data_IF_166262724107
#
_entry.id   IF_166262724107
#
_cell.length_a   1.000
_cell.length_b   1.000
_cell.length_c   1.000
_cell.angle_alpha   90.00
_cell.angle_beta   90.00
_cell.angle_gamma   90.00
#
_symmetry.space_group_name_H-M   'P 1'
#
loop_
_entity.id
_entity.type
_entity.pdbx_description
1 polymer ?
#
# COMPACT_ATOMS: atom_id res chain seq x y z
N UNK A 1 -65.38 6.56 20.69
CA UNK A 1 -64.31 7.40 19.87
C UNK A 1 -62.94 7.23 20.61
N UNK A 2 -61.93 6.85 19.79
CA UNK A 2 -60.44 6.79 19.74
C UNK A 2 -59.46 6.36 19.55
N UNK A 3 -59.10 7.39 18.20
CA UNK A 3 -58.02 5.88 16.81
C UNK A 3 -57.12 5.73 18.03
N UNK A 4 -56.66 4.30 16.95
CA UNK A 4 -55.31 3.97 17.06
C UNK A 4 -54.43 4.57 16.05
N UNK A 5 -53.57 5.14 16.55
CA UNK A 5 -52.03 5.58 15.93
C UNK A 5 -51.22 5.17 15.75
N UNK A 6 -51.25 3.89 14.94
CA UNK A 6 -49.85 3.68 14.45
C UNK A 6 -49.05 4.56 13.83
N UNK A 7 -47.50 4.73 14.94
CA UNK A 7 -46.72 5.40 14.49
C UNK A 7 -45.91 4.76 13.20
N UNK A 8 -45.91 5.34 12.00
CA UNK A 8 -45.07 4.68 10.65
C UNK A 8 -43.24 5.09 11.58
N UNK A 9 -42.52 4.33 10.72
CA UNK A 9 -41.15 4.57 11.00
C UNK A 9 -40.85 5.74 9.53
N UNK A 10 -40.17 7.01 9.93
CA UNK A 10 -39.76 7.67 8.36
C UNK A 10 -38.85 6.77 7.95
N UNK A 11 -39.10 7.10 6.35
CA UNK A 11 -38.11 6.77 6.08
C UNK A 11 -37.37 7.92 5.03
N UNK A 12 -36.04 8.28 6.11
CA UNK A 12 -35.26 9.15 5.81
C UNK A 12 -33.59 8.89 5.64
N UNK A 13 -34.01 7.90 4.53
CA UNK A 13 -31.93 7.36 4.42
C UNK A 13 -31.79 8.81 2.95
N UNK A 14 -31.12 9.43 3.76
CA UNK A 14 -30.63 10.37 2.99
C UNK A 14 -29.73 9.78 2.08
N UNK A 15 -29.90 9.50 0.90
CA UNK A 15 -28.46 9.01 -0.43
C UNK A 15 -27.48 9.82 0.29
N UNK A 16 -26.38 9.66 0.94
CA UNK A 16 -25.26 10.11 0.50
C UNK A 16 -24.81 9.56 -0.84
N UNK A 17 -24.87 10.16 -1.54
CA UNK A 17 -24.20 10.38 -3.05
C UNK A 17 -22.62 10.30 -2.58
N UNK A 18 -21.92 9.25 -2.89
CA UNK A 18 -20.29 9.25 -2.85
C UNK A 18 -20.43 10.67 -3.96
N UNK A 19 -19.87 11.70 -3.59
CA UNK A 19 -18.68 12.81 -4.66
C UNK A 19 -18.07 11.68 -5.45
N UNK A 20 -18.57 12.01 -7.16
CA UNK A 20 -18.21 12.08 -8.37
C UNK A 20 -16.28 11.34 -7.95
N UNK A 21 -16.04 10.45 -8.58
CA UNK A 21 -14.34 10.78 -8.86
C UNK A 21 -13.96 11.67 -9.28
N UNK A 22 -12.29 11.97 -9.11
CA UNK A 22 -12.19 13.28 -9.56
C UNK A 22 -11.93 12.81 -11.34
N UNK A 23 -11.73 11.68 -11.77
CA UNK A 23 -11.48 11.67 -13.22
C UNK A 23 -12.92 11.83 -13.47
N UNK A 24 -13.82 11.24 -13.42
CA UNK A 24 -15.22 11.25 -13.85
C UNK A 24 -16.07 13.08 -13.93
N UNK A 25 -15.26 13.90 -12.74
CA UNK A 25 -15.21 15.39 -12.96
C UNK A 25 -14.65 15.89 -14.03
N UNK A 26 -13.18 15.67 -14.40
CA UNK A 26 -12.04 16.06 -15.43
C UNK A 26 -12.86 15.37 -16.46
N UNK A 27 -13.59 14.56 -16.83
CA UNK A 27 -14.00 13.93 -18.38
C UNK A 27 -15.35 14.63 -18.78
N UNK A 28 -15.85 14.95 -17.51
CA UNK A 28 -16.96 15.82 -17.38
C UNK A 28 -16.63 16.97 -18.17
N UNK A 29 -15.76 17.96 -17.60
CA UNK A 29 -15.37 19.19 -17.95
C UNK A 29 -14.96 19.26 -19.23
N UNK A 30 -14.24 18.42 -19.56
CA UNK A 30 -13.33 18.20 -20.82
C UNK A 30 -14.73 18.02 -21.93
N UNK A 31 -15.63 16.99 -21.64
CA UNK A 31 -16.81 16.91 -22.85
C UNK A 31 -17.16 18.10 -22.95
N UNK A 32 -18.01 19.06 -21.69
CA UNK A 32 -18.33 20.40 -21.75
C UNK A 32 -17.47 21.30 -22.77
N UNK A 33 -15.96 21.19 -22.27
CA UNK A 33 -15.22 21.90 -23.52
C UNK A 33 -15.28 21.91 -24.71
N UNK A 34 -14.98 20.60 -25.08
CA UNK A 34 -15.38 20.30 -26.65
C UNK A 34 -16.48 20.07 -27.14
N UNK A 35 -17.67 19.91 -26.42
CA UNK A 35 -19.37 20.74 -26.73
C UNK A 35 -18.96 21.64 -27.10
N UNK A 36 -18.49 22.70 -26.35
CA UNK A 36 -18.77 24.30 -26.32
C UNK A 36 -17.89 24.95 -27.45
N UNK A 37 -16.66 24.02 -27.99
CA UNK A 37 -15.59 24.58 -28.60
C UNK A 37 -16.52 24.06 -30.68
N UNK A 38 -16.86 23.00 -30.49
CA UNK A 38 -17.55 22.73 -31.27
C UNK A 38 -18.72 23.57 -31.78
N UNK A 39 -19.62 24.10 -30.74
CA UNK A 39 -20.49 25.05 -31.10
C UNK A 39 -20.42 26.23 -31.36
N UNK A 40 -18.82 26.62 -30.92
CA UNK A 40 -17.97 27.68 -31.47
C UNK A 40 -17.67 27.81 -33.09
N UNK A 41 -17.19 26.80 -33.04
CA UNK A 41 -16.82 26.54 -34.63
C UNK A 41 -18.11 26.98 -35.83
N UNK A 42 -19.13 26.07 -35.23
CA UNK A 42 -20.28 26.15 -35.80
C UNK A 42 -20.41 27.49 -35.93
N UNK A 43 -20.75 27.83 -34.83
CA UNK A 43 -21.22 29.61 -35.14
C UNK A 43 -20.46 30.79 -36.00
N UNK A 44 -18.93 30.55 -35.68
CA UNK A 44 -18.29 30.93 -36.82
C UNK A 44 -18.31 31.06 -38.11
N UNK A 45 -18.77 29.66 -38.23
CA UNK A 45 -19.13 29.36 -40.03
C UNK A 45 -20.11 30.11 -40.26
N UNK A 46 -21.15 29.72 -39.87
CA UNK A 46 -22.60 30.23 -40.09
C UNK A 46 -22.36 32.11 -40.05
N UNK A 47 -21.94 32.60 -39.07
CA UNK A 47 -21.24 33.75 -38.94
C UNK A 47 -20.65 34.49 -40.47
N UNK A 48 -19.69 33.98 -40.89
CA UNK A 48 -18.79 34.00 -42.36
C UNK A 48 -20.36 33.86 -43.22
N UNK A 49 -20.81 32.60 -43.27
CA UNK A 49 -22.05 32.53 -44.04
C UNK A 49 -23.00 33.56 -44.30
N UNK A 50 -23.38 34.37 -43.40
CA UNK A 50 -24.67 35.00 -43.28
C UNK A 50 -23.40 37.17 -43.39
N UNK A 51 -22.62 36.74 -43.29
CA UNK A 51 -21.26 37.87 -43.83
C UNK A 51 -21.61 38.46 -45.07
N UNK A 52 -21.34 36.94 -45.85
CA UNK A 52 -21.24 37.18 -47.71
C UNK A 52 -23.17 37.57 -47.83
N UNK A 53 -23.99 36.58 -47.65
CA UNK A 53 -24.88 37.00 -47.48
C UNK A 53 -25.48 38.47 -47.94
N UNK A 54 -25.16 39.35 -46.73
CA UNK A 54 -25.38 40.77 -46.37
C UNK A 54 -24.62 41.67 -47.31
N UNK A 55 -23.33 41.55 -47.66
CA UNK A 55 -22.69 41.90 -48.68
C UNK A 55 -22.91 41.77 -50.27
N UNK A 56 -23.30 40.44 -50.27
CA UNK A 56 -24.56 40.12 -51.72
C UNK A 56 -25.88 41.06 -51.93
N UNK A 57 -26.41 40.82 -50.76
CA UNK A 57 -27.76 41.49 -50.73
C UNK A 57 -27.69 43.49 -50.86
N UNK A 58 -26.44 43.70 -50.26
CA UNK A 58 -25.72 45.16 -50.75
C UNK A 58 -25.53 45.36 -51.73
N UNK A 59 -24.90 44.69 -52.59
CA UNK A 59 -23.99 44.82 -53.94
C UNK A 59 -25.34 44.73 -54.61
N UNK A 60 -26.40 43.96 -54.49
CA UNK A 60 -27.71 43.62 -55.28
C UNK A 60 -28.69 45.19 -55.04
N UNK A 61 -28.75 45.75 -53.93
CA UNK A 61 -29.72 46.91 -53.57
C UNK A 61 -28.64 48.26 -54.81
N UNK A 62 -27.32 47.94 -54.64
CA UNK A 62 -26.54 49.09 -55.28
C UNK A 62 -26.92 48.73 -56.54
N UNK A 63 -26.98 47.90 -57.28
CA UNK A 63 -27.34 47.55 -58.56
C UNK A 63 -28.69 48.19 -59.06
N UNK A 64 -29.56 47.67 -58.19
CA UNK A 64 -31.04 47.84 -58.49
C UNK A 64 -31.35 49.46 -58.31
N UNK A 65 -30.46 50.48 -57.62
CA UNK A 65 -31.08 51.55 -57.07
C UNK A 65 -30.11 52.64 -58.29
N UNK A 66 -28.77 51.83 -58.87
CA UNK A 66 -28.34 52.33 -60.01
C UNK A 66 -28.89 52.42 -61.35
N UNK A 67 -29.74 51.22 -61.78
CA UNK A 67 -30.62 50.82 -62.57
C UNK A 67 -31.96 51.98 -62.51
N UNK A 68 -32.50 51.67 -60.95
CA UNK A 68 -33.42 52.77 -61.48
C UNK A 68 -33.29 54.50 -61.29
N UNK A 69 -31.67 54.68 -60.98
CA UNK A 69 -31.54 56.23 -61.39
C UNK A 69 -30.94 56.64 -63.32
N UNK A 70 -31.08 55.33 -63.93
CA UNK A 70 -31.03 55.29 -65.52
C UNK A 70 -31.47 55.20 -66.48
N UNK A 71 -33.08 54.65 -65.74
CA UNK A 71 -34.00 54.78 -66.64
C UNK A 71 -35.26 55.07 -65.57
N UNK A 72 -35.76 56.23 -65.28
CA UNK A 72 -36.95 56.82 -64.81
C UNK A 72 -38.19 56.64 -65.37
N UNK A 73 -38.70 55.52 -64.68
CA UNK A 73 -40.17 54.82 -65.16
C UNK A 73 -40.82 53.76 -65.34
N UNK A 74 -39.52 52.89 -65.57
CA UNK A 74 -39.48 51.52 -65.42
C UNK A 74 -39.17 50.46 -64.50
N UNK A 75 -38.34 50.81 -63.05
CA UNK A 75 -38.45 50.25 -62.54
C UNK A 75 -39.43 49.64 -61.35
N UNK A 76 -39.61 48.72 -61.11
CA UNK A 76 -40.63 48.80 -59.54
C UNK A 76 -40.10 49.28 -58.26
N UNK A 77 -40.41 50.08 -57.95
CA UNK A 77 -39.56 50.43 -56.09
C UNK A 77 -40.42 50.05 -55.35
N UNK A 78 -40.88 48.69 -55.54
CA UNK A 78 -41.63 47.26 -54.62
C UNK A 78 -40.24 46.58 -54.42
N UNK A 79 -39.16 46.46 -55.64
CA UNK A 79 -38.58 45.42 -55.68
C UNK A 79 -37.25 45.98 -55.28
N UNK A 80 -36.84 47.27 -54.65
CA UNK A 80 -35.77 48.24 -53.98
C UNK A 80 -36.24 47.88 -52.73
N UNK A 81 -37.61 48.32 -52.09
CA UNK A 81 -38.10 48.18 -50.91
C UNK A 81 -37.68 46.58 -50.13
N UNK A 82 -38.06 45.30 -50.84
CA UNK A 82 -38.17 44.11 -50.64
C UNK A 82 -36.59 44.01 -50.08
N UNK A 83 -35.59 44.06 -51.36
CA UNK A 83 -34.51 43.90 -51.10
C UNK A 83 -33.77 44.62 -49.68
N UNK A 84 -34.48 45.74 -49.33
CA UNK A 84 -33.45 46.54 -48.56
C UNK A 84 -34.55 45.87 -46.76
N UNK A 85 -35.54 45.02 -47.51
CA UNK A 85 -36.03 44.52 -45.89
C UNK A 85 -35.40 43.43 -45.58
N UNK A 86 -35.37 42.62 -46.77
CA UNK A 86 -33.87 41.77 -46.55
C UNK A 86 -32.90 41.90 -45.93
N UNK A 87 -32.09 43.27 -46.41
CA UNK A 87 -30.85 43.25 -45.98
C UNK A 87 -31.53 43.38 -44.42
N UNK A 88 -31.92 44.24 -44.19
CA UNK A 88 -31.79 45.11 -42.66
C UNK A 88 -32.53 43.59 -41.64
N UNK A 89 -32.92 42.64 -42.38
CA UNK A 89 -33.33 41.33 -41.49
C UNK A 89 -32.03 40.11 -41.15
N UNK A 90 -31.58 40.35 -42.52
CA UNK A 90 -30.11 39.10 -42.58
C UNK A 90 -28.78 40.08 -41.95
N UNK A 91 -29.14 41.56 -41.75
CA UNK A 91 -28.32 42.26 -40.87
C UNK A 91 -28.55 41.97 -39.64
N UNK A 92 -29.87 42.15 -38.75
CA UNK A 92 -30.30 41.72 -37.46
C UNK A 92 -30.13 40.06 -37.34
N UNK A 93 -29.99 39.23 -38.42
CA UNK A 93 -29.36 38.18 -37.85
C UNK A 93 -28.16 37.80 -37.92
N UNK A 94 -27.12 38.86 -38.50
CA UNK A 94 -26.02 38.73 -38.45
C UNK A 94 -25.60 39.50 -36.94
N UNK A 95 -26.08 40.18 -36.56
CA UNK A 95 -25.99 41.23 -35.03
C UNK A 95 -26.24 40.09 -34.22
N UNK A 96 -27.04 39.51 -34.09
CA UNK A 96 -27.78 38.64 -33.19
C UNK A 96 -26.64 36.92 -33.03
N UNK A 97 -26.12 37.08 -33.89
CA UNK A 97 -25.00 35.98 -34.56
C UNK A 97 -23.41 36.08 -33.38
N UNK A 98 -23.53 37.31 -33.89
CA UNK A 98 -21.88 37.95 -33.79
C UNK A 98 -22.09 38.44 -31.85
N UNK A 99 -23.33 38.47 -31.39
CA UNK A 99 -23.29 38.12 -29.62
C UNK A 99 -23.25 36.77 -28.98
N UNK A 100 -23.93 35.67 -30.18
CA UNK A 100 -23.52 34.64 -29.50
C UNK A 100 -22.46 34.25 -29.65
N UNK A 101 -21.63 34.64 -30.62
CA UNK A 101 -20.43 34.34 -30.69
C UNK A 101 -19.51 34.51 -29.71
N UNK A 102 -19.70 36.02 -29.71
CA UNK A 102 -18.79 36.49 -28.18
C UNK A 102 -18.82 35.91 -26.82
N UNK A 103 -20.41 35.60 -26.45
CA UNK A 103 -21.00 34.99 -25.22
C UNK A 103 -20.09 33.23 -25.37
N UNK A 104 -20.01 32.73 -26.78
CA UNK A 104 -19.39 31.15 -26.55
C UNK A 104 -17.81 31.70 -26.46
N UNK A 105 -17.59 32.75 -27.02
CA UNK A 105 -15.93 32.93 -26.59
C UNK A 105 -16.04 33.39 -25.39
N UNK A 106 -16.63 34.14 -24.64
CA UNK A 106 -16.05 34.09 -23.23
C UNK A 106 -16.65 32.93 -22.03
N UNK A 107 -17.40 31.87 -22.49
CA UNK A 107 -17.78 31.03 -21.84
C UNK A 107 -16.33 29.63 -22.14
N UNK A 108 -15.75 29.46 -23.68
CA UNK A 108 -14.82 28.91 -23.81
C UNK A 108 -13.54 29.96 -22.89
N UNK A 109 -13.22 31.19 -22.55
CA UNK A 109 -12.29 31.20 -22.05
C UNK A 109 -12.28 31.29 -21.06
N UNK A 110 -13.56 31.43 -20.16
CA UNK A 110 -13.41 30.93 -18.36
C UNK A 110 -13.68 29.51 -18.34
N UNK A 111 -13.50 28.81 -19.12
CA UNK A 111 -13.10 27.22 -19.03
C UNK A 111 -11.82 26.73 -19.12
N UNK A 112 -10.81 27.68 -20.39
CA UNK A 112 -9.77 27.13 -20.47
C UNK A 112 -8.41 27.67 -19.24
N UNK A 113 -9.11 29.06 -18.48
CA UNK A 113 -8.99 29.20 -17.52
C UNK A 113 -9.13 28.31 -16.12
N UNK A 114 -10.35 27.70 -16.07
CA UNK A 114 -10.81 27.01 -14.98
C UNK A 114 -9.89 25.51 -15.16
N UNK A 115 -9.17 25.06 -16.34
CA UNK A 115 -8.16 23.68 -16.68
C UNK A 115 -6.76 24.50 -16.19
N UNK A 116 -6.24 25.92 -16.66
CA UNK A 116 -4.84 26.14 -16.32
C UNK A 116 -4.63 26.00 -14.76
N UNK A 117 -5.65 26.95 -14.22
CA UNK A 117 -6.04 26.79 -12.73
C UNK A 117 -5.68 25.27 -12.08
N UNK A 118 -6.16 24.16 -13.08
CA UNK A 118 -6.49 23.01 -12.16
C UNK A 118 -5.11 22.40 -12.62
N UNK A 119 -4.51 22.15 -13.91
CA UNK A 119 -2.96 21.94 -14.26
C UNK A 119 -2.24 22.75 -13.41
N UNK A 120 -2.17 24.33 -12.84
CA UNK A 120 -0.83 24.86 -11.95
C UNK A 120 -1.62 23.86 -10.46
N UNK A 121 -2.51 23.64 -10.13
CA UNK A 121 -2.88 22.43 -8.89
C UNK A 121 -2.07 21.61 -9.10
N UNK A 122 -2.11 20.65 -9.95
CA UNK A 122 -1.33 19.22 -10.26
C UNK A 122 0.24 19.22 -10.09
N UNK A 123 0.80 20.56 -10.99
CA UNK A 123 1.66 20.76 -10.56
C UNK A 123 2.51 20.85 -9.50
N UNK A 124 2.36 22.00 -8.80
CA UNK A 124 2.27 22.00 -7.14
C UNK A 124 2.30 20.70 -6.86
N UNK A 125 1.25 19.92 -6.66
CA UNK A 125 1.25 18.32 -6.34
C UNK A 125 2.49 17.61 -6.57
N UNK A 126 2.99 17.99 -8.36
CA UNK A 126 3.79 17.04 -8.60
C UNK A 126 5.02 17.25 -8.30
N UNK A 127 5.10 18.69 -7.91
CA UNK A 127 6.54 19.05 -7.22
C UNK A 127 6.85 18.69 -5.73
N UNK A 128 5.84 18.66 -5.32
CA UNK A 128 5.56 18.63 -3.77
C UNK A 128 5.99 16.43 -3.68
N UNK A 129 5.52 16.04 -4.25
CA UNK A 129 5.63 14.32 -4.26
C UNK A 129 6.81 14.27 -4.63
N UNK A 130 7.85 14.96 -5.86
CA UNK A 130 8.98 15.37 -6.02
C UNK A 130 10.30 15.09 -4.72
N UNK A 131 9.45 16.21 -4.62
CA UNK A 131 10.96 16.65 -3.24
C UNK A 131 10.18 15.70 -2.38
N UNK A 132 9.58 15.11 -2.31
CA UNK A 132 9.31 13.89 -0.94
C UNK A 132 9.70 13.38 -1.44
N UNK A 133 9.89 12.65 -2.70
CA UNK A 133 10.75 11.54 -3.27
C UNK A 133 12.17 11.41 -2.56
N UNK A 134 12.47 12.72 -3.65
CA UNK A 134 14.36 12.94 -3.05
C UNK A 134 14.73 12.48 -1.66
N UNK A 135 13.49 13.10 -0.81
CA UNK A 135 13.89 12.91 0.93
C UNK A 135 13.98 11.46 0.92
N UNK A 136 13.04 10.74 0.97
CA UNK A 136 12.70 9.52 1.22
C UNK A 136 14.28 8.83 0.76
N UNK A 137 14.55 9.05 -0.62
CA UNK A 137 15.90 8.82 -1.63
C UNK A 137 17.24 8.42 -0.42
N UNK A 138 17.30 10.12 0.62
CA UNK A 138 18.13 10.62 1.17
C UNK A 138 18.11 9.21 2.34
N UNK A 139 16.99 9.16 3.14
CA UNK A 139 16.97 8.49 4.09
C UNK A 139 16.97 6.94 4.05
N UNK A 140 16.88 6.28 2.84
CA UNK A 140 17.14 5.20 2.07
C UNK A 140 18.63 5.16 1.93
N UNK A 141 19.18 5.59 1.49
CA UNK A 141 20.55 5.95 1.39
C UNK A 141 21.48 5.76 3.03
N UNK A 142 20.68 6.44 3.62
CA UNK A 142 21.19 6.51 5.23
C UNK A 142 21.00 5.43 6.01
N UNK A 143 19.98 4.58 5.52
CA UNK A 143 19.15 3.02 6.25
C UNK A 143 20.74 2.21 5.46
N UNK A 144 21.07 2.34 3.92
CA UNK A 144 21.85 1.78 4.00
C UNK A 144 23.47 1.64 4.32
N UNK A 145 23.56 2.92 4.91
CA UNK A 145 25.08 3.65 5.37
C UNK A 145 24.99 2.66 6.57
N UNK A 146 24.31 2.30 7.28
CA UNK A 146 23.53 2.36 8.67
C UNK A 146 23.98 0.64 8.41
N UNK A 147 22.77 0.16 8.21
CA UNK A 147 23.10 -1.59 7.39
C UNK A 147 24.48 -2.04 7.49
N UNK A 148 25.52 -1.60 6.46
CA UNK A 148 26.71 -1.29 6.05
C UNK A 148 27.96 -1.50 7.47
N UNK A 149 27.32 -0.44 8.17
CA UNK A 149 28.19 -0.36 8.93
C UNK A 149 27.73 -1.80 10.26
N UNK A 150 26.95 -1.91 10.13
CA UNK A 150 26.33 -2.98 11.19
C UNK A 150 26.88 -4.51 10.52
N UNK A 151 26.66 -4.65 9.61
CA UNK A 151 27.45 -5.41 8.73
C UNK A 151 28.90 -5.68 9.04
N UNK A 152 29.63 -4.86 8.74
CA UNK A 152 31.10 -4.35 9.23
C UNK A 152 31.53 -4.60 10.73
N UNK A 153 30.41 -4.28 11.56
CA UNK A 153 30.60 -4.75 13.00
C UNK A 153 29.96 -6.27 13.35
N UNK A 154 29.23 -6.27 13.13
CA UNK A 154 28.62 -8.66 12.78
C UNK A 154 30.32 -9.01 12.56
N UNK A 155 30.97 -8.55 11.57
CA UNK A 155 32.54 -9.04 10.87
C UNK A 155 33.50 -8.72 11.77
N UNK A 156 33.41 -7.47 12.58
CA UNK A 156 34.54 -7.53 13.36
C UNK A 156 34.23 -8.04 15.02
N UNK A 157 32.90 -8.20 15.13
CA UNK A 157 32.54 -8.85 16.19
C UNK A 157 32.60 -10.49 16.29
N UNK A 158 32.91 -11.08 14.93
CA UNK A 158 33.60 -12.47 14.47
C UNK A 158 34.97 -12.61 14.54
N UNK A 159 35.76 -11.79 16.09
CA UNK A 159 37.12 -11.51 16.31
C UNK A 159 37.97 -12.95 15.93
N UNK A 160 39.18 -12.85 15.97
CA UNK A 160 40.38 -13.64 15.17
C UNK A 160 40.70 -15.23 15.64
N UNK A 161 39.83 -15.36 16.03
CA UNK A 161 39.43 -17.18 16.33
C UNK A 161 38.32 -17.39 15.27
N UNK A 162 38.17 -16.68 14.18
CA UNK A 162 37.13 -16.83 13.12
C UNK A 162 38.51 -16.20 11.57
N UNK A 163 39.53 -15.78 11.96
CA UNK A 163 40.09 -15.13 10.84
C UNK A 163 41.71 -15.09 11.24
N UNK A 164 42.21 -16.28 11.30
CA UNK A 164 43.83 -16.42 10.48
C UNK A 164 43.27 -17.63 9.78
N UNK A 165 43.20 -17.92 8.63
CA UNK A 165 44.21 -17.39 7.47
C UNK A 165 43.61 -17.34 6.24
N UNK A 166 43.72 -16.47 5.88
CA UNK A 166 43.54 -16.75 3.96
C UNK A 166 44.61 -15.35 3.28
N UNK A 167 46.01 -15.44 3.89
CA UNK A 167 46.95 -15.30 2.74
C UNK A 167 48.21 -15.84 2.95
N UNK A 168 49.10 -16.70 2.27
CA UNK A 168 50.35 -17.09 2.15
C UNK A 168 51.02 -17.03 3.29
N UNK A 169 51.01 -18.21 4.14
CA UNK A 169 52.29 -19.11 4.88
C UNK A 169 51.45 -20.48 4.71
N UNK A 170 52.20 -21.24 4.23
CA UNK A 170 52.42 -22.69 4.00
C UNK A 170 52.15 -23.25 5.58
N UNK A 171 50.75 -23.79 5.52
CA UNK A 171 50.46 -24.65 6.45
C UNK A 171 50.10 -25.60 6.11
N UNK A 172 50.92 -26.81 5.41
CA UNK A 172 50.86 -28.41 5.48
C UNK A 172 50.06 -28.75 6.80
N UNK A 173 48.54 -28.39 6.77
CA UNK A 173 47.96 -28.96 7.98
C UNK A 173 47.63 -30.40 7.69
N UNK A 174 48.41 -31.82 8.20
CA UNK A 174 47.76 -32.83 7.82
C UNK A 174 46.65 -32.96 6.82
N UNK A 175 46.70 -33.34 5.48
CA UNK A 175 46.21 -33.81 4.47
C UNK A 175 45.13 -35.09 5.89
N UNK A 176 45.30 -36.03 6.38
CA UNK A 176 44.88 -36.74 7.12
C UNK A 176 43.46 -36.09 8.54
N UNK A 177 43.97 -35.11 9.18
CA UNK A 177 43.02 -34.60 9.64
C UNK A 177 42.28 -33.51 8.74
N UNK A 178 42.25 -33.34 7.95
CA UNK A 178 40.67 -32.44 6.93
C UNK A 178 40.45 -34.04 6.33
N UNK A 179 40.52 -35.31 6.17
CA UNK A 179 40.00 -36.22 5.78
C UNK A 179 39.24 -36.73 6.88
N UNK A 180 39.44 -37.03 8.41
CA UNK A 180 38.83 -37.35 9.27
C UNK A 180 37.58 -36.86 9.54
N UNK A 181 37.92 -35.33 9.28
CA UNK A 181 37.01 -34.31 9.71
C UNK A 181 35.59 -33.99 8.77
N UNK A 182 36.17 -34.31 7.07
CA UNK A 182 34.87 -34.80 6.52
C UNK A 182 34.81 -36.26 6.61
N UNK A 183 35.19 -37.23 6.64
CA UNK A 183 34.83 -38.68 6.99
C UNK A 183 34.27 -38.48 8.10
N UNK A 184 34.46 -37.34 8.80
CA UNK A 184 33.01 -37.93 10.29
C UNK A 184 32.14 -36.98 9.91
N UNK A 185 32.03 -35.56 9.13
CA UNK A 185 30.87 -34.73 8.65
C UNK A 185 29.56 -35.53 7.72
N UNK A 186 30.40 -36.68 6.87
CA UNK A 186 29.95 -37.34 5.93
C UNK A 186 29.33 -38.93 6.65
N UNK A 187 29.80 -39.19 7.43
CA UNK A 187 29.24 -40.01 8.63
C UNK A 187 28.48 -39.46 9.85
N UNK A 188 28.44 -38.28 10.13
CA UNK A 188 27.60 -37.56 11.48
C UNK A 188 25.95 -37.52 11.32
N UNK A 189 26.02 -36.87 10.02
CA UNK A 189 24.13 -36.40 9.86
C UNK A 189 24.26 -36.44 8.28
N UNK A 190 24.16 -36.97 7.12
CA UNK A 190 24.04 -37.45 5.51
C UNK A 190 22.67 -36.39 5.02
N UNK A 191 21.76 -36.28 6.26
CA UNK A 191 20.52 -35.62 5.98
C UNK A 191 20.86 -34.02 5.90
N UNK A 192 21.88 -33.45 6.26
CA UNK A 192 21.89 -32.17 6.48
C UNK A 192 22.63 -31.75 5.42
N UNK A 193 23.45 -32.37 4.92
CA UNK A 193 24.48 -32.23 3.48
C UNK A 193 23.29 -32.18 1.87
N UNK A 194 22.64 -33.62 2.34
CA UNK A 194 21.47 -33.71 0.93
C UNK A 194 20.86 -32.44 1.38
N UNK A 195 20.04 -31.69 1.97
CA UNK A 195 19.35 -30.52 2.03
C UNK A 195 19.99 -29.12 1.61
N UNK A 196 20.78 -29.35 2.04
CA UNK A 196 21.92 -27.65 1.64
C UNK A 196 22.23 -28.18 0.29
N UNK A 197 22.87 -29.28 -0.39
CA UNK A 197 23.00 -30.01 -2.03
C UNK A 197 21.22 -29.38 -2.62
N UNK A 198 20.19 -29.66 -1.72
CA UNK A 198 19.27 -29.79 -2.84
C UNK A 198 18.66 -28.10 -2.34
N UNK A 199 18.57 -27.55 -1.48
CA UNK A 199 18.74 -25.99 -1.48
C UNK A 199 19.05 -24.92 -2.92
N UNK A 200 20.73 -25.48 -2.72
CA UNK A 200 21.69 -24.48 -3.51
C UNK A 200 21.21 -24.93 -4.70
N UNK A 201 20.83 -26.08 -5.21
CA UNK A 201 20.15 -26.76 -6.91
C UNK A 201 18.50 -25.77 -6.81
N UNK A 202 18.13 -26.28 -5.94
CA UNK A 202 16.63 -25.78 -6.19
C UNK A 202 16.70 -23.65 -6.37
N UNK A 203 17.59 -23.39 -5.69
CA UNK A 203 18.24 -22.15 -5.99
C UNK A 203 18.75 -20.99 -7.22
N UNK A 204 19.38 -22.20 -7.91
CA UNK A 204 20.35 -22.35 -8.89
C UNK A 204 18.94 -22.49 -9.88
N UNK A 205 18.09 -23.58 -10.25
CA UNK A 205 17.23 -23.26 -11.23
C UNK A 205 15.96 -22.49 -11.39
N UNK A 206 15.33 -22.41 -10.24
CA UNK A 206 14.78 -20.91 -9.90
C UNK A 206 15.65 -19.49 -10.65
N UNK A 207 17.23 -19.43 -9.95
CA UNK A 207 18.09 -18.15 -11.06
C UNK A 207 17.62 -18.22 -12.45
N UNK A 208 17.84 -19.72 -13.03
CA UNK A 208 18.16 -20.00 -14.51
C UNK A 208 16.55 -19.42 -15.21
N UNK A 209 15.47 -19.77 -14.62
CA UNK A 209 14.18 -19.78 -14.85
C UNK A 209 13.59 -18.19 -15.01
N UNK A 210 13.64 -17.55 -14.07
CA UNK A 210 14.19 -15.85 -13.46
C UNK A 210 14.70 -15.59 -14.79
N UNK A 211 15.74 -15.79 -15.36
CA UNK A 211 16.69 -15.49 -16.58
C UNK A 211 16.17 -15.78 -17.75
N UNK A 212 15.29 -16.63 -17.81
CA UNK A 212 14.50 -17.06 -18.74
C UNK A 212 13.28 -15.70 -18.67
N UNK A 213 12.61 -15.75 -18.10
CA UNK A 213 11.58 -14.46 -17.93
C UNK A 213 12.00 -13.48 -17.98
N UNK A 214 12.84 -12.56 -17.95
CA UNK A 214 13.62 -11.99 -17.63
C UNK A 214 13.83 -11.89 -19.81
N UNK A 215 14.40 -12.35 -19.97
CA UNK A 215 14.95 -11.96 -21.50
C UNK A 215 13.75 -12.16 -22.51
N UNK A 216 12.35 -12.51 -21.99
CA UNK A 216 11.23 -12.92 -22.77
C UNK A 216 10.56 -11.76 -22.50
N UNK A 217 10.53 -11.03 -21.56
CA UNK A 217 10.15 -9.78 -21.48
C UNK A 217 10.52 -8.64 -21.58
N UNK A 218 12.44 -9.00 -22.36
CA UNK A 218 12.90 -8.08 -22.85
C UNK A 218 12.36 -8.11 -24.23
N UNK A 219 12.15 -9.34 -24.91
CA UNK A 219 12.36 -9.67 -26.29
C UNK A 219 10.39 -8.94 -26.53
N UNK A 220 9.33 -8.93 -25.47
CA UNK A 220 8.43 -8.15 -25.73
C UNK A 220 8.07 -6.77 -25.60
N UNK A 221 8.91 -6.21 -24.85
CA UNK A 221 9.45 -5.15 -25.27
C UNK A 221 10.07 -4.28 -25.76
N UNK A 222 10.84 -5.29 -26.84
CA UNK A 222 11.41 -4.75 -28.46
C UNK A 222 10.28 -4.37 -29.05
N UNK A 223 9.40 -5.96 -28.84
CA UNK A 223 8.10 -6.01 -30.10
C UNK A 223 7.30 -4.73 -29.83
N UNK A 224 6.86 -4.56 -28.47
CA UNK A 224 6.40 -3.22 -28.36
C UNK A 224 6.39 -1.50 -28.90
N UNK A 225 8.19 -1.77 -28.38
CA UNK A 225 8.44 -0.62 -29.04
C UNK A 225 8.47 -0.56 -30.59
N UNK A 226 8.80 -1.41 -31.23
CA UNK A 226 8.87 -1.79 -32.99
C UNK A 226 7.04 -1.51 -33.31
N UNK A 227 6.49 -1.95 -32.73
CA UNK A 227 4.90 -1.72 -32.71
C UNK A 227 4.28 0.33 -33.07
N UNK A 228 4.64 0.40 -31.21
CA UNK A 228 5.06 2.27 -31.35
C UNK A 228 5.64 2.69 -32.68
N UNK A 229 6.86 2.35 -32.93
CA UNK A 229 7.56 3.06 -33.68
C UNK A 229 6.31 2.91 -35.40
N UNK A 230 6.13 2.18 -35.51
CA UNK A 230 5.28 1.57 -36.89
C UNK A 230 3.95 2.42 -36.99
N UNK A 231 3.43 2.63 -35.55
CA UNK A 231 2.03 3.63 -35.36
C UNK A 231 2.40 4.99 -36.06
N UNK A 232 3.88 5.14 -35.34
CA UNK A 232 4.04 7.21 -35.04
C UNK A 232 4.61 6.96 -36.78
N UNK A 233 5.10 6.29 -37.25
CA UNK A 233 5.77 6.51 -38.63
C UNK A 233 4.25 6.40 -39.65
N UNK A 234 3.04 5.66 -39.17
CA UNK A 234 2.04 5.62 -39.95
C UNK A 234 1.38 7.14 -39.87
N UNK A 235 1.36 7.72 -38.53
CA UNK A 235 1.13 8.98 -38.28
C UNK A 235 1.66 10.01 -38.94
N UNK A 236 2.91 10.44 -38.88
CA UNK A 236 3.65 10.89 -39.61
C UNK A 236 3.90 10.67 -40.90
N UNK A 237 3.08 10.02 -41.50
CA UNK A 237 2.90 9.76 -43.23
C UNK A 237 1.63 11.39 -43.28
N UNK A 238 2.60 12.36 -44.43
CA UNK A 238 1.85 13.40 -44.91
C UNK A 238 0.39 12.72 -45.76
N UNK A 239 -0.61 12.75 -44.82
CA UNK A 239 -2.29 12.43 -45.62
C UNK A 239 -1.85 13.71 -46.64
N UNK A 240 -1.80 13.51 -48.42
CA UNK A 240 -2.19 14.25 -49.19
C UNK A 240 -3.53 14.05 -49.34
N UNK A 241 -4.51 15.28 -48.71
CA UNK A 241 -5.77 15.38 -48.91
C UNK A 241 -5.96 15.65 -50.51
N UNK A 242 -6.25 14.44 -51.55
CA UNK A 242 -6.47 14.28 -52.44
C UNK A 242 -7.49 13.55 -52.54
N UNK A 243 -8.60 13.81 -52.70
CA UNK A 243 -9.92 13.32 -53.13
C UNK A 243 -10.89 13.15 -51.87
N UNK A 244 -11.68 13.80 -51.28
CA UNK A 244 -12.77 14.05 -50.75
C UNK A 244 -13.59 15.18 -51.83
N UNK A 245 -14.13 14.81 -52.61
CA UNK A 245 -14.85 15.32 -53.70
C UNK A 245 -14.76 13.87 -54.94
N UNK A 246 -14.76 13.01 -54.74
CA UNK A 246 -15.38 11.80 -55.70
C UNK A 246 -16.51 11.26 -56.07
N UNK A 247 -17.17 11.32 -56.68
CA UNK A 247 -18.65 11.24 -56.98
C UNK A 247 -19.17 9.88 -57.73
N UNK A 248 -18.12 8.88 -56.82
CA UNK A 248 -18.44 7.48 -56.55
C UNK A 248 -19.14 6.69 -55.36
N UNK A 249 -20.19 6.35 -55.76
CA UNK A 249 -21.18 5.44 -54.15
C UNK A 249 -20.45 4.48 -53.79
N UNK A 250 -19.39 3.93 -54.68
CA UNK A 250 -18.34 2.93 -54.43
C UNK A 250 -17.03 2.80 -53.05
N UNK A 251 -16.32 4.12 -53.29
CA UNK A 251 -16.00 4.58 -52.18
C UNK A 251 -16.15 4.97 -51.13
N UNK A 252 -17.41 6.14 -51.43
CA UNK A 252 -18.25 6.28 -49.98
C UNK A 252 -18.50 4.94 -49.47
N UNK A 253 -19.26 3.63 -49.92
CA UNK A 253 -19.44 2.66 -49.16
C UNK A 253 -18.34 1.82 -48.55
N UNK A 254 -16.90 1.42 -49.21
CA UNK A 254 -15.67 0.90 -48.57
C UNK A 254 -15.54 1.79 -47.34
N UNK A 255 -15.11 3.45 -47.17
CA UNK A 255 -14.86 3.74 -46.50
C UNK A 255 -16.30 4.14 -45.52
N UNK A 256 -17.26 3.86 -46.08
CA UNK A 256 -18.08 3.42 -44.91
C UNK A 256 -18.07 2.39 -44.10
N UNK A 257 -17.96 0.96 -44.54
CA UNK A 257 -17.25 -0.43 -43.70
C UNK A 257 -16.14 0.26 -42.96
N UNK A 258 -14.99 0.64 -43.82
CA UNK A 258 -14.12 0.83 -42.79
C UNK A 258 -14.20 1.70 -41.67
N UNK A 259 -15.07 2.79 -41.81
CA UNK A 259 -15.14 3.51 -40.22
C UNK A 259 -15.85 2.52 -39.61
N UNK A 260 -16.78 2.04 -40.28
CA UNK A 260 -17.94 1.31 -38.78
C UNK A 260 -17.03 -0.40 -38.32
N UNK A 261 -15.92 -0.53 -39.20
CA UNK A 261 -15.05 -1.41 -38.46
C UNK A 261 -14.11 -1.25 -37.22
N UNK A 262 -13.88 0.29 -37.71
CA UNK A 262 -12.63 1.61 -36.87
C UNK A 262 -13.84 1.48 -35.35
N UNK A 263 -15.18 1.44 -35.64
CA UNK A 263 -16.01 1.95 -34.51
C UNK A 263 -16.05 0.71 -33.81
N UNK A 264 -16.29 -0.65 -34.15
CA UNK A 264 -16.38 -2.18 -33.68
C UNK A 264 -15.26 -1.93 -33.14
N UNK A 265 -14.01 -1.60 -33.59
CA UNK A 265 -12.62 -1.99 -32.82
C UNK A 265 -12.43 -1.26 -31.90
N UNK A 266 -12.67 0.25 -31.79
CA UNK A 266 -12.63 0.94 -30.36
C UNK A 266 -13.48 0.37 -29.76
N UNK A 267 -14.71 -0.15 -29.41
CA UNK A 267 -15.57 -0.37 -28.67
C UNK A 267 -15.24 -1.70 -28.04
N UNK A 268 -14.85 -2.62 -29.04
CA UNK A 268 -14.17 -3.43 -28.27
C UNK A 268 -12.85 -3.55 -27.47
N UNK A 269 -11.73 -2.79 -27.90
CA UNK A 269 -10.65 -2.30 -26.67
C UNK A 269 -11.07 -1.02 -25.85
N UNK A 270 -12.46 -0.53 -26.07
CA UNK A 270 -13.21 -0.19 -24.83
C UNK A 270 -13.33 -0.66 -23.90
N UNK A 271 -14.45 -1.91 -24.00
CA UNK A 271 -14.84 -2.87 -22.84
C UNK A 271 -13.58 -3.69 -22.44
N UNK A 272 -12.72 -4.13 -23.52
CA UNK A 272 -11.41 -4.84 -22.86
C UNK A 272 -10.94 -3.76 -21.48
N UNK A 273 -10.81 -2.85 -22.25
CA UNK A 273 -10.05 -1.73 -21.03
C UNK A 273 -10.77 -1.58 -19.76
N UNK A 274 -12.20 -1.67 -19.76
CA UNK A 274 -12.99 -1.88 -18.60
C UNK A 274 -13.42 -3.06 -18.09
N UNK A 275 -12.53 -4.38 -18.54
CA UNK A 275 -12.34 -5.42 -17.85
C UNK A 275 -11.35 -5.64 -17.53
N UNK A 276 -10.41 -5.20 -17.78
CA UNK A 276 -8.63 -4.99 -16.99
C UNK A 276 -9.14 -3.93 -16.32
N UNK A 277 -9.43 -2.95 -16.24
CA UNK A 277 -9.33 -2.28 -14.75
C UNK A 277 -10.36 -2.68 -13.42
N UNK A 278 -11.44 -3.59 -14.23
CA UNK A 278 -11.80 -4.42 -13.38
C UNK A 278 -11.00 -5.62 -12.20
N UNK A 279 -10.19 -6.22 -13.25
CA UNK A 279 -9.35 -7.01 -13.00
C UNK A 279 -8.18 -6.74 -12.04
N UNK A 280 -7.33 -5.17 -12.00
CA UNK A 280 -6.81 -4.25 -11.47
C UNK A 280 -7.16 -4.11 -10.12
N UNK A 281 -8.59 -3.96 -10.50
CA UNK A 281 -9.05 -3.69 -8.73
C UNK A 281 -9.17 -4.61 -7.96
N UNK A 282 -9.45 -6.03 -8.65
CA UNK A 282 -9.84 -7.15 -7.67
C UNK A 282 -7.95 -7.65 -7.27
N UNK A 283 -7.02 -6.98 -8.02
CA UNK A 283 -5.81 -7.93 -8.01
C UNK A 283 -4.94 -6.92 -6.34
N UNK A 284 -5.79 -5.44 -6.44
CA UNK A 284 -5.14 -4.08 -5.50
C UNK A 284 -6.10 -4.69 -4.05
N UNK A 285 -7.13 -5.23 -4.21
CA UNK A 285 -7.83 -6.13 -3.32
C UNK A 285 -7.15 -7.08 -2.54
N UNK A 286 -6.86 -7.94 -3.31
CA UNK A 286 -5.94 -8.64 -3.01
C UNK A 286 -4.99 -8.79 -2.48
N UNK A 287 -4.32 -7.53 -2.71
CA UNK A 287 -2.96 -7.35 -2.70
C UNK A 287 -2.89 -6.79 -1.24
N UNK A 288 -4.04 -6.20 -0.47
CA UNK A 288 -4.00 -5.30 0.28
C UNK A 288 -4.23 -6.24 1.56
N UNK A 289 -5.00 -7.52 1.10
CA UNK A 289 -5.41 -8.35 2.33
C UNK A 289 -4.13 -9.50 2.64
N UNK A 290 -3.32 -9.60 0.95
CA UNK A 290 -2.03 -10.45 1.44
C UNK A 290 -1.06 -9.50 2.40
N UNK A 291 -1.30 -8.24 2.13
CA UNK A 291 -0.44 -7.07 3.08
C UNK A 291 -0.09 -7.51 4.39
N UNK A 292 -1.59 -7.44 4.81
CA UNK A 292 -2.10 -7.98 6.18
C UNK A 292 -1.74 -8.91 6.48
N UNK A 293 -2.30 -10.20 5.87
CA UNK A 293 -0.78 -11.23 6.57
C UNK A 293 0.30 -11.89 6.17
N UNK A 294 0.71 -10.67 5.92
CA UNK A 294 2.37 -10.73 5.95
C UNK A 294 2.88 -10.31 6.90
N UNK A 295 1.92 -8.79 7.73
CA UNK A 295 2.31 -8.26 9.33
C UNK A 295 1.89 -9.60 10.24
N UNK A 296 0.64 -10.23 9.70
CA UNK A 296 1.16 -11.51 10.80
C UNK A 296 1.60 -12.44 11.03
N UNK A 297 1.99 -12.48 9.52
CA UNK A 297 3.71 -13.61 10.08
C UNK A 297 5.03 -13.01 10.72
N UNK A 298 4.58 -11.90 10.43
CA UNK A 298 6.36 -10.96 10.98
C UNK A 298 5.89 -11.44 12.15
N UNK A 299 4.55 -10.89 12.82
CA UNK A 299 4.26 -11.51 14.48
C UNK A 299 4.67 -12.66 14.83
N UNK A 300 4.31 -13.30 14.12
CA UNK A 300 4.49 -14.97 14.53
C UNK A 300 5.73 -15.39 14.75
N UNK A 301 6.66 -14.70 13.48
CA UNK A 301 8.24 -14.85 13.82
C UNK A 301 8.84 -14.56 14.61
N UNK A 302 8.70 -13.25 15.34
CA UNK A 302 9.01 -12.66 16.32
C UNK A 302 8.74 -13.83 17.71
N UNK A 303 7.27 -14.02 17.57
CA UNK A 303 6.56 -14.71 18.87
C UNK A 303 7.78 -15.85 19.12
N UNK A 304 7.72 -17.10 17.62
CA UNK A 304 8.40 -18.15 17.90
C UNK A 304 10.15 -17.60 18.23
N UNK A 305 10.80 -16.58 17.71
CA UNK A 305 12.21 -16.23 18.93
C UNK A 305 12.36 -15.84 19.95
N UNK A 306 11.15 -15.22 20.80
CA UNK A 306 11.01 -14.92 22.01
C UNK A 306 10.65 -16.23 22.57
N UNK A 307 10.15 -17.44 22.25
CA UNK A 307 9.71 -18.54 22.93
C UNK A 307 10.92 -19.11 22.72
N UNK A 308 11.47 -19.16 21.77
CA UNK A 308 12.85 -19.86 21.68
C UNK A 308 13.95 -19.84 22.71
N UNK A 309 14.02 -18.28 23.22
CA UNK A 309 15.10 -17.62 23.96
C UNK A 309 14.88 -17.75 25.19
N UNK A 310 13.35 -18.06 25.06
CA UNK A 310 12.46 -17.95 26.74
C UNK A 310 12.56 -19.50 27.44
N UNK A 311 12.60 -20.38 25.97
CA UNK A 311 12.64 -21.83 26.25
C UNK A 311 14.37 -22.26 26.85
N UNK A 312 15.31 -21.55 26.02
CA UNK A 312 16.71 -21.38 26.52
C UNK A 312 17.06 -21.45 27.84
N UNK A 313 16.72 -20.34 27.76
CA UNK A 313 17.40 -19.21 29.36
C UNK A 313 16.33 -20.64 30.24
N UNK A 314 15.18 -20.65 30.32
CA UNK A 314 14.35 -21.54 31.00
C UNK A 314 15.33 -22.82 31.28
N UNK A 315 15.63 -23.47 30.17
CA UNK A 315 16.40 -24.52 30.40
C UNK A 315 17.77 -24.64 30.90
N UNK A 316 18.51 -23.26 30.51
CA UNK A 316 19.89 -23.28 31.21
C UNK A 316 19.82 -22.89 32.82
N UNK A 317 18.73 -22.49 32.93
CA UNK A 317 18.29 -22.21 34.82
C UNK A 317 18.19 -23.40 35.31
N UNK A 318 17.24 -24.88 34.75
CA UNK A 318 17.05 -25.50 34.80
C UNK A 318 18.75 -26.90 35.62
N UNK A 319 19.32 -26.56 34.44
CA UNK A 319 20.40 -26.77 34.24
C UNK A 319 21.55 -26.83 35.11
N UNK A 320 21.70 -25.39 35.79
CA UNK A 320 21.78 -24.81 36.88
C UNK A 320 21.69 -25.54 37.93
N UNK A 321 20.16 -25.50 38.60
CA UNK A 321 19.10 -25.83 39.39
C UNK A 321 19.69 -27.34 39.52
N UNK A 322 19.90 -28.46 38.60
CA UNK A 322 20.15 -29.94 39.09
C UNK A 322 21.78 -29.56 39.48
N UNK A 323 22.63 -28.89 38.75
CA UNK A 323 24.14 -29.28 38.93
C UNK A 323 24.11 -29.05 40.52
N UNK A 324 23.54 -27.74 41.20
CA UNK A 324 23.40 -27.13 42.50
C UNK A 324 22.86 -28.03 43.18
N UNK A 325 21.74 -28.90 42.56
CA UNK A 325 20.82 -29.78 43.76
C UNK A 325 22.61 -31.16 43.83
N UNK A 326 22.62 -31.65 42.64
CA UNK A 326 23.46 -32.92 42.88
C UNK A 326 24.70 -32.74 43.55
N UNK A 327 25.51 -31.20 43.55
CA UNK A 327 26.42 -31.10 44.40
C UNK A 327 25.85 -30.67 45.86
N UNK A 328 25.01 -30.75 46.17
CA UNK A 328 24.45 -30.16 47.77
C UNK A 328 23.94 -31.61 48.55
N UNK A 329 23.46 -32.46 47.37
CA UNK A 329 23.45 -34.23 47.69
C UNK A 329 24.95 -34.53 47.95
N UNK A 330 26.14 -34.52 47.13
CA UNK A 330 27.01 -34.39 47.21
C UNK A 330 27.40 -34.61 48.65
N UNK A 331 27.71 -33.28 49.40
CA UNK A 331 27.76 -32.32 50.12
C UNK A 331 27.38 -32.75 51.70
N UNK A 332 25.69 -32.94 51.55
CA UNK A 332 24.97 -33.89 52.58
C UNK A 332 25.30 -35.14 52.71
N UNK A 333 25.79 -36.43 51.95
CA UNK A 333 26.54 -37.05 51.90
C UNK A 333 27.77 -37.26 52.63
N UNK A 334 28.81 -36.56 52.33
CA UNK A 334 30.10 -36.69 53.37
C UNK A 334 30.06 -36.02 54.60
N UNK A 335 28.93 -34.76 54.60
CA UNK A 335 28.81 -34.47 55.94
C UNK A 335 28.03 -35.64 56.88
N UNK A 336 27.08 -35.96 55.96
CA UNK A 336 27.06 -37.42 56.96
C UNK A 336 27.52 -38.58 57.41
N UNK A 337 28.28 -38.48 56.32
CA UNK A 337 29.70 -39.89 56.41
C UNK A 337 30.69 -39.34 58.20
N UNK A 338 31.06 -37.79 57.54
CA UNK A 338 31.59 -37.51 59.09
C UNK A 338 31.20 -37.47 60.33
N UNK A 339 29.72 -37.37 60.06
CA UNK A 339 29.05 -37.12 61.44
C UNK A 339 28.79 -38.45 61.83
N UNK A 340 28.77 -39.87 61.18
CA UNK A 340 28.96 -41.04 61.56
C UNK A 340 29.87 -41.21 62.23
N UNK A 341 30.78 -41.04 61.54
CA UNK A 341 32.33 -40.97 62.29
C UNK A 341 32.58 -40.71 63.20
N UNK A 342 32.21 -39.37 63.65
CA UNK A 342 32.50 -38.55 64.89
C UNK A 342 31.46 -39.23 65.93
N UNK A 343 29.95 -39.18 65.42
CA UNK A 343 29.49 -40.40 66.75
C UNK A 343 29.95 -41.56 66.90
N UNK A 344 30.79 -42.75 66.44
CA UNK A 344 31.54 -43.98 66.33
C UNK A 344 32.35 -43.52 67.31
N UNK A 345 33.25 -42.15 67.24
CA UNK A 345 34.42 -42.52 67.97
C UNK A 345 33.98 -41.39 69.60
N UNK A 346 33.04 -40.84 69.58
CA UNK A 346 32.18 -39.86 70.87
C UNK A 346 31.69 -41.54 71.59
N UNK A 347 31.25 -42.22 70.72
CA UNK A 347 30.51 -43.64 71.52
C UNK A 347 31.89 -44.50 71.46
N UNK A 348 33.30 -44.77 70.82
CA UNK A 348 34.34 -45.26 71.57
C UNK A 348 34.97 -45.01 73.06
N UNK A 349 35.16 -43.65 73.01
CA UNK A 349 34.96 -43.01 73.95
C UNK A 349 34.59 -42.42 75.18
N UNK A 350 32.96 -43.36 75.36
CA UNK A 350 32.19 -43.67 76.68
C UNK A 350 31.34 -42.64 76.38
N UNK A 351 31.48 -41.73 75.75
CA UNK A 351 30.45 -40.53 75.36
C UNK A 351 29.36 -40.30 74.44
N UNK A 352 28.36 -41.39 75.51
CA UNK A 352 26.98 -41.60 74.25
C UNK A 352 26.33 -40.04 74.78
N UNK A 353 25.74 -39.48 73.57
CA UNK A 353 25.13 -38.55 73.62
C UNK A 353 23.82 -39.13 73.33
N UNK A 354 22.73 -38.40 74.51
CA UNK A 354 21.18 -38.65 74.61
C UNK A 354 20.52 -39.20 73.02
N UNK A 355 20.20 -39.72 72.51
CA UNK A 355 19.41 -39.89 71.32
C UNK A 355 18.43 -39.09 71.07
N UNK A 356 18.80 -38.06 70.12
CA UNK A 356 17.85 -36.58 69.97
C UNK A 356 16.62 -37.06 69.12
N UNK A 357 16.68 -38.59 68.76
CA UNK A 357 15.77 -38.89 67.88
C UNK A 357 14.21 -39.22 68.16
N UNK A 358 14.22 -38.46 69.37
CA UNK A 358 12.53 -39.05 70.12
C UNK A 358 11.97 -37.66 70.23
N UNK A 359 12.90 -36.65 70.00
CA UNK A 359 11.59 -35.41 71.10
C UNK A 359 11.41 -34.15 69.99
N UNK A 360 11.30 -33.97 68.73
CA UNK A 360 10.99 -33.03 67.80
C UNK A 360 9.76 -32.97 66.57
N UNK A 361 9.08 -33.78 66.98
CA UNK A 361 7.75 -34.14 65.60
C UNK A 361 6.52 -33.86 66.46
N UNK A 362 6.11 -33.23 68.13
CA UNK A 362 5.38 -32.77 68.10
C UNK A 362 4.78 -31.68 68.25
N UNK A 363 5.31 -30.48 66.99
CA UNK A 363 4.72 -29.30 66.66
C UNK A 363 4.69 -29.42 65.19
N UNK A 364 3.72 -30.07 64.42
CA UNK A 364 3.55 -30.34 63.36
C UNK A 364 1.85 -30.00 63.60
N UNK A 365 1.76 -28.61 63.30
CA UNK A 365 0.74 -27.84 63.34
C UNK A 365 0.10 -28.45 62.03
N UNK A 366 -1.20 -28.73 62.39
CA UNK A 366 -1.79 -29.39 61.10
C UNK A 366 -2.57 -28.84 60.38
N UNK A 367 -1.47 -28.15 59.29
CA UNK A 367 -2.13 -27.43 58.32
C UNK A 367 -2.71 -28.46 57.30
N UNK A 368 -3.75 -29.06 57.65
CA UNK A 368 -4.89 -29.62 56.63
C UNK A 368 -4.49 -28.94 54.91
N UNK A 369 -3.42 -29.82 54.05
CA UNK A 369 -3.60 -29.33 52.66
C UNK A 369 -4.82 -29.79 52.36
N UNK A 370 -5.71 -28.75 52.22
CA UNK A 370 -7.55 -28.97 51.47
C UNK A 370 -6.46 -29.49 49.66
N UNK A 371 -6.64 -30.98 49.74
CA UNK A 371 -6.59 -30.51 48.04
C UNK A 371 -7.41 -30.07 47.54
N UNK A 372 -7.95 -29.44 46.58
CA UNK A 372 -8.93 -28.75 45.52
C UNK A 372 -9.24 -29.93 44.35
N UNK A 373 -10.62 -30.17 44.10
CA UNK A 373 -11.71 -30.92 43.23
C UNK A 373 -10.71 -30.75 41.77
N UNK A 374 -10.61 -31.95 41.15
CA UNK A 374 -10.22 -32.20 39.78
C UNK A 374 -10.87 -30.85 39.20
N UNK A 375 -10.30 -30.05 38.30
CA UNK A 375 -10.94 -29.16 37.40
C UNK A 375 -10.30 -29.21 36.30
N UNK A 376 -10.74 -29.76 34.92
CA UNK A 376 -10.48 -29.39 33.67
C UNK A 376 -9.32 -28.29 32.85
N UNK A 377 -9.01 -28.57 32.08
CA UNK A 377 -7.86 -27.83 31.40
C UNK A 377 -7.87 -26.36 31.33
N UNK A 378 -7.52 -25.60 31.86
CA UNK A 378 -7.58 -23.73 31.13
C UNK A 378 -6.37 -23.43 31.26
N UNK A 379 -5.49 -23.20 30.39
CA UNK A 379 -4.86 -22.18 29.76
C UNK A 379 -4.63 -20.68 30.30
N UNK A 380 -3.58 -20.75 31.38
CA UNK A 380 -3.38 -19.21 31.93
C UNK A 380 -1.74 -19.37 33.18
N UNK A 381 -1.01 -18.48 31.99
CA UNK A 381 0.26 -18.24 32.28
C UNK A 381 0.93 -17.96 33.77
N UNK A 382 1.15 -18.41 34.55
CA UNK A 382 1.44 -18.32 35.79
C UNK A 382 2.76 -17.20 35.82
N UNK A 383 2.71 -16.29 36.25
CA UNK A 383 4.74 -15.51 36.71
C UNK A 383 4.98 -16.16 38.31
N UNK A 384 6.49 -16.03 37.90
CA UNK A 384 7.05 -16.50 39.39
C UNK A 384 6.68 -15.50 40.60
N UNK A 385 6.82 -16.04 41.87
CA UNK A 385 6.07 -15.82 43.30
C UNK A 385 7.38 -14.78 43.91
N UNK A 386 6.83 -13.65 43.89
CA UNK A 386 7.57 -12.36 44.69
C UNK A 386 7.32 -12.42 45.93
N UNK A 387 8.29 -12.37 46.73
CA UNK A 387 8.33 -12.11 48.38
C UNK A 387 7.60 -11.21 48.92
N UNK A 388 6.37 -11.49 49.61
CA UNK A 388 5.86 -10.91 50.70
C UNK A 388 6.35 -10.17 51.69
N UNK A 389 7.04 -8.55 51.08
CA UNK A 389 7.77 -8.38 52.28
C UNK A 389 8.55 -6.93 51.82
N UNK A 390 7.27 -5.77 51.90
CA UNK A 390 7.65 -4.27 51.00
C UNK A 390 7.07 -4.26 49.50
N UNK A 391 5.79 -4.14 49.61
CA UNK A 391 5.26 -3.62 48.58
C UNK A 391 5.32 -2.03 48.71
N UNK A 392 5.75 -1.42 47.65
CA UNK A 392 5.68 0.02 47.48
C UNK A 392 4.36 0.55 47.48
N UNK A 393 4.16 1.56 48.27
CA UNK A 393 2.90 2.18 47.56
C UNK A 393 2.71 2.01 46.40
N UNK A 394 2.29 2.42 45.70
CA UNK A 394 1.38 2.68 44.16
C UNK A 394 0.85 3.78 44.05
N UNK A 395 1.03 4.98 43.32
CA UNK A 395 1.19 6.24 42.93
C UNK A 395 0.17 6.53 41.84
N UNK A 396 -0.34 7.33 41.80
CA UNK A 396 -1.57 7.85 40.70
C UNK A 396 -0.74 8.52 39.53
N UNK A 397 -0.74 8.05 38.28
CA UNK A 397 -0.10 8.35 37.53
C UNK A 397 -0.70 9.95 36.68
N UNK A 398 -1.75 10.78 37.49
CA UNK A 398 -1.96 12.08 37.24
C UNK A 398 -0.82 12.87 38.17
N UNK A 399 -0.12 13.89 37.33
CA UNK A 399 0.78 14.59 38.36
C UNK A 399 0.20 15.14 39.35
N UNK A 400 -1.05 15.55 39.06
CA UNK A 400 -2.00 17.00 39.90
C UNK A 400 -2.51 15.96 41.12
N UNK A 401 -2.62 14.63 41.31
CA UNK A 401 -3.23 13.46 42.10
C UNK A 401 -1.80 13.03 42.85
N UNK A 402 -1.29 13.53 44.24
CA UNK A 402 -0.27 12.48 45.57
C UNK A 402 -0.67 11.54 45.52
N UNK A 403 -2.30 10.79 45.54
CA UNK A 403 -2.88 9.68 46.24
C UNK A 403 -2.25 8.27 45.82
N UNK A 404 -1.71 7.80 47.26
CA UNK A 404 -0.91 5.99 47.04
C UNK A 404 -2.00 5.44 47.61
N UNK A 405 -1.89 3.98 47.31
CA UNK A 405 -2.84 2.82 47.58
C UNK A 405 -2.05 1.71 47.76
N UNK A 406 -2.62 1.08 48.90
CA UNK A 406 -1.56 -0.49 48.64
C UNK A 406 -1.95 -1.54 47.67
N UNK A 407 -2.91 -1.79 47.11
CA UNK A 407 -3.37 -2.50 45.61
C UNK A 407 -3.29 -1.82 44.32
N UNK A 408 -3.51 -2.77 43.45
CA UNK A 408 -3.76 -2.03 42.05
C UNK A 408 -5.06 -1.78 42.00
N UNK A 409 -6.23 -2.36 42.21
CA UNK A 409 -7.55 -2.83 42.29
C UNK A 409 -8.24 -1.13 42.98
N UNK A 410 -7.76 -0.70 43.82
CA UNK A 410 -8.17 0.49 44.48
C UNK A 410 -7.62 1.69 43.08
N UNK A 411 -6.62 1.45 43.15
CA UNK A 411 -5.52 2.67 41.75
C UNK A 411 -6.44 2.57 40.49
N UNK A 412 -6.94 1.18 40.45
CA UNK A 412 -7.36 1.62 38.70
C UNK A 412 -8.38 2.52 38.64
N UNK A 413 -9.56 2.12 39.70
CA UNK A 413 -10.63 2.86 39.51
C UNK A 413 -10.83 4.01 39.48
N UNK A 414 -9.45 4.54 40.93
CA UNK A 414 -9.11 6.15 40.99
C UNK A 414 -8.73 6.51 39.28
N UNK A 415 -8.03 5.88 38.71
CA UNK A 415 -7.59 6.38 37.71
C UNK A 415 -8.36 6.47 36.43
N UNK A 416 -9.71 5.75 36.53
CA UNK A 416 -10.44 6.11 35.78
C UNK A 416 -11.21 7.63 35.77
N UNK A 417 -11.63 7.69 36.98
CA UNK A 417 -12.34 9.01 37.63
C UNK A 417 -11.39 10.42 37.87
N UNK A 418 -10.03 9.53 37.54
CA UNK A 418 -8.79 10.99 37.83
C UNK A 418 -8.43 11.64 36.47
N UNK A 419 -7.96 11.01 35.58
CA UNK A 419 -8.09 11.16 33.96
C UNK A 419 -9.60 11.71 33.69
N UNK A 420 -10.59 11.66 33.75
CA UNK A 420 -11.92 11.96 33.50
C UNK A 420 -11.90 11.57 31.78
N UNK A 421 -11.42 10.01 31.45
CA UNK A 421 -11.80 9.06 30.60
C UNK A 421 -13.55 8.91 30.36
N UNK A 422 -13.73 9.85 30.23
CA UNK A 422 -15.35 9.38 29.64
C UNK A 422 -15.63 8.75 28.73
N UNK A 423 -16.31 7.60 28.33
CA UNK A 423 -16.65 6.53 27.46
C UNK A 423 -16.35 7.31 25.86
#
# INVERSE_FOLDING_TARGET
MSEKQIRQPSSDRGTISSPPSPVMQYQKLMDETNSLRNELITARNKNKDLQKIVEQLKAALATARNNAASVPGYYPVHASTTIQNELDQEKAKNKALEQRTAELEAKWSSKQDEFLSIIGVMNRKLESCERAKVSLEKEVNKISYQKRGLEKKILSLQGPETALVCHSVDWNMDANLWTQTNEFLENSNPTLTLWAAETVESLTNQLKDEKKHLSRAKDLLVQHQDQLTKLITALNKPYSCRTIISSDTIEANEVGETIETLFQKIQSLQEGLVSKDYEINQLKTRKAALEIDNEKLGILKSQVIVYRSDYLAERKTRETITNDRDRLIAEIQLLKEENKQLSMHLTAHGITAPSLTGTRLAMRSERKIQTPPPHVPITTVSMPDVNPGISEPLVCPNPDCKRKFDSLEPLQYHVHQCLQLSD
#
